data_IF_867741158394
#
_entry.id   IF_867741158394
#
_cell.length_a   1.000
_cell.length_b   1.000
_cell.length_c   1.000
_cell.angle_alpha   90.00
_cell.angle_beta   90.00
_cell.angle_gamma   90.00
#
_symmetry.space_group_name_H-M   'P 1'
#
loop_
_entity.id
_entity.type
_entity.pdbx_description
1 polymer ?
#
# COMPACT_ATOMS: atom_id res chain seq x y z
N UNK A 1 5.15 4.78 12.89
CA UNK A 1 6.52 4.63 12.18
C UNK A 1 6.34 4.60 10.57
N UNK A 2 7.04 5.78 9.93
CA UNK A 2 6.54 6.12 8.36
C UNK A 2 7.29 5.32 7.49
N UNK A 3 7.16 4.80 5.99
CA UNK A 3 7.98 4.00 5.46
C UNK A 3 7.70 4.38 4.03
N UNK A 4 9.07 4.87 3.51
CA UNK A 4 8.35 5.38 2.22
C UNK A 4 9.56 4.41 1.30
N UNK A 5 8.47 3.72 0.34
CA UNK A 5 9.34 3.20 -0.79
C UNK A 5 10.10 3.76 -1.72
N UNK A 6 11.58 3.88 -1.56
CA UNK A 6 11.98 4.82 -2.75
C UNK A 6 12.36 3.80 -3.83
N UNK A 7 12.39 2.78 -4.12
CA UNK A 7 12.37 1.63 -4.83
C UNK A 7 11.83 0.26 -4.65
N UNK A 8 10.70 -0.53 -5.56
CA UNK A 8 10.64 -2.07 -5.63
C UNK A 8 11.10 -2.79 -6.39
N UNK A 9 11.79 -2.69 -7.38
CA UNK A 9 12.44 -3.34 -8.14
C UNK A 9 13.39 -3.83 -7.96
N UNK A 10 13.71 -5.07 -8.34
CA UNK A 10 15.37 -5.81 -8.62
C UNK A 10 16.40 -4.92 -9.22
N UNK A 11 17.73 -5.61 -8.97
CA UNK A 11 19.13 -4.99 -9.63
C UNK A 11 18.84 -3.95 -10.91
N UNK A 12 18.15 -4.33 -12.18
CA UNK A 12 18.05 -4.26 -13.15
C UNK A 12 16.42 -3.36 -13.42
N UNK A 13 16.25 -3.13 -12.24
CA UNK A 13 14.51 -2.46 -12.33
C UNK A 13 13.45 -3.42 -13.25
N UNK A 14 12.29 -2.53 -12.79
CA UNK A 14 11.42 -2.81 -14.06
C UNK A 14 9.70 -2.00 -14.41
N UNK A 15 10.14 -1.64 -15.72
CA UNK A 15 10.49 -2.31 -16.70
C UNK A 15 12.43 -2.49 -16.66
N UNK A 16 13.22 -3.51 -16.65
CA UNK A 16 14.19 -3.86 -17.48
C UNK A 16 14.50 -3.05 -19.13
N UNK A 17 15.54 -2.00 -19.20
CA UNK A 17 16.05 -1.52 -20.43
C UNK A 17 16.29 -1.93 -21.18
N UNK A 18 16.60 -3.50 -21.30
CA UNK A 18 17.07 -4.05 -22.42
C UNK A 18 16.18 -5.49 -22.92
N UNK A 19 14.94 -5.26 -22.18
CA UNK A 19 13.59 -6.29 -22.41
C UNK A 19 12.61 -5.96 -22.77
N UNK A 20 12.16 -6.85 -24.05
CA UNK A 20 10.82 -6.49 -24.55
C UNK A 20 10.00 -7.53 -23.93
N UNK A 21 9.75 -8.60 -23.05
CA UNK A 21 9.15 -9.24 -22.69
C UNK A 21 7.57 -8.53 -22.28
N UNK A 22 6.80 -9.24 -22.39
CA UNK A 22 4.96 -8.68 -22.35
C UNK A 22 5.17 -7.60 -21.26
N UNK A 23 6.07 -8.20 -19.64
CA UNK A 23 5.25 -7.73 -18.87
C UNK A 23 6.56 -6.46 -18.85
N UNK A 24 7.47 -6.41 -19.11
CA UNK A 24 8.10 -5.36 -19.74
C UNK A 24 7.49 -4.31 -20.40
N UNK A 25 7.37 -4.57 -21.65
CA UNK A 25 6.28 -3.66 -22.80
C UNK A 25 4.81 -3.11 -22.18
N UNK A 26 4.38 -3.79 -20.94
CA UNK A 26 3.13 -3.44 -20.31
C UNK A 26 3.47 -2.54 -19.47
N UNK A 27 4.51 -2.40 -18.71
CA UNK A 27 5.32 -1.49 -17.50
C UNK A 27 5.33 -0.29 -18.12
N UNK A 28 6.06 -0.32 -19.05
CA UNK A 28 6.57 0.99 -20.42
C UNK A 28 4.90 1.72 -20.74
N UNK A 29 3.96 0.71 -20.73
CA UNK A 29 2.99 1.51 -21.57
C UNK A 29 2.28 2.46 -20.46
N UNK A 30 2.13 1.68 -19.42
CA UNK A 30 1.70 2.13 -18.41
C UNK A 30 2.70 3.43 -17.76
N UNK A 31 3.86 3.76 -17.95
CA UNK A 31 4.74 4.38 -17.06
C UNK A 31 4.82 3.87 -15.85
N UNK A 32 4.74 2.36 -15.35
CA UNK A 32 4.46 1.78 -13.91
C UNK A 32 6.40 1.63 -14.00
N UNK A 33 7.71 2.21 -13.41
CA UNK A 33 8.80 2.12 -13.30
C UNK A 33 8.84 1.81 -12.12
N UNK A 34 9.81 0.79 -11.99
CA UNK A 34 10.30 0.83 -10.69
C UNK A 34 12.22 0.51 -10.76
N UNK A 35 12.34 1.42 -9.69
CA UNK A 35 14.01 1.45 -9.15
C UNK A 35 14.19 0.63 -8.22
N UNK A 36 15.83 0.65 -8.11
CA UNK A 36 16.30 -0.55 -7.04
C UNK A 36 16.17 0.02 -5.53
N UNK A 37 15.52 -1.59 -5.49
CA UNK A 37 14.37 -1.85 -3.87
C UNK A 37 15.65 -1.31 -3.01
N UNK A 38 14.77 0.18 -2.18
CA UNK A 38 15.32 0.52 -1.07
C UNK A 38 14.37 1.73 -0.15
N UNK A 39 14.40 1.84 0.86
CA UNK A 39 13.33 2.27 1.54
C UNK A 39 14.01 3.26 2.90
N UNK A 40 12.78 4.31 3.16
CA UNK A 40 12.89 5.75 4.01
C UNK A 40 11.84 5.21 5.27
N UNK A 41 12.96 5.21 6.19
CA UNK A 41 12.13 5.04 7.42
C UNK A 41 12.34 6.55 8.48
N UNK A 42 11.06 7.20 9.05
CA UNK A 42 10.92 8.35 9.73
C UNK A 42 11.92 9.49 8.79
N UNK A 43 11.64 9.49 7.54
CA UNK A 43 12.92 10.64 6.90
C UNK A 43 14.60 10.30 7.81
N UNK A 44 14.91 9.56 8.58
CA UNK A 44 16.00 10.12 9.26
C UNK A 44 16.78 8.30 9.20
N UNK A 45 16.14 7.23 8.87
CA UNK A 45 16.83 6.28 8.53
C UNK A 45 16.50 5.63 6.90
N UNK A 46 17.81 5.25 6.71
CA UNK A 46 17.47 4.90 5.45
C UNK A 46 17.69 2.69 5.16
N UNK A 47 17.02 2.36 4.62
CA UNK A 47 17.13 0.57 4.41
C UNK A 47 17.67 0.49 3.28
N UNK A 48 18.88 0.02 2.57
CA UNK A 48 19.85 0.27 1.02
C UNK A 48 19.91 1.48 0.48
N UNK A 49 20.55 1.43 0.07
CA UNK A 49 20.64 2.74 -1.25
C UNK A 49 21.08 2.38 -2.26
N UNK A 50 20.77 2.02 -3.67
CA UNK A 50 21.03 1.45 -4.73
C UNK A 50 21.57 3.23 -5.46
N UNK A 51 21.88 2.63 -6.74
CA UNK A 51 22.37 3.91 -7.42
C UNK A 51 21.11 4.55 -7.95
N UNK A 52 19.78 4.16 -8.03
CA UNK A 52 18.74 5.13 -8.35
C UNK A 52 17.96 5.38 -7.15
N UNK A 53 18.37 5.18 -5.54
CA UNK A 53 18.05 5.83 -4.85
C UNK A 53 17.79 6.88 -4.41
N UNK A 54 18.75 7.97 -4.55
CA UNK A 54 19.05 9.16 -4.41
C UNK A 54 17.86 9.93 -5.42
N UNK A 55 18.18 9.54 -6.56
CA UNK A 55 16.81 10.12 -7.87
C UNK A 55 15.73 9.85 -7.73
N UNK A 56 14.98 8.63 -7.05
CA UNK A 56 14.10 7.78 -7.32
C UNK A 56 13.33 8.58 -5.32
N UNK A 57 14.19 9.05 -4.68
CA UNK A 57 13.53 9.87 -3.62
C UNK A 57 13.01 11.55 -4.16
N UNK A 58 13.81 12.15 -4.97
CA UNK A 58 13.41 13.39 -5.29
C UNK A 58 12.49 13.62 -6.57
N UNK A 59 12.24 11.90 -7.21
CA UNK A 59 11.24 11.93 -7.93
C UNK A 59 9.78 11.72 -7.42
N UNK A 60 9.99 11.13 -6.18
CA UNK A 60 8.65 10.80 -5.22
C UNK A 60 9.02 12.03 -4.26
N UNK A 61 9.39 13.43 -3.91
CA UNK A 61 8.89 13.96 -3.29
C UNK A 61 9.64 14.11 -2.19
N UNK A 62 10.57 13.31 -1.39
CA UNK A 62 11.23 12.49 -0.28
C UNK A 62 12.68 13.41 -0.24
N UNK A 63 12.67 13.77 0.87
CA UNK A 63 14.41 14.66 1.04
C UNK A 63 14.96 13.32 1.88
N UNK A 64 15.95 13.21 1.14
CA UNK A 64 17.35 12.68 1.74
C UNK A 64 18.29 13.21 3.07
N UNK A 65 17.81 14.71 2.91
CA UNK A 65 19.01 15.77 3.84
C UNK A 65 18.80 15.46 5.46
N UNK A 66 18.05 14.45 6.05
CA UNK A 66 17.71 14.52 7.24
C UNK A 66 18.23 13.28 7.53
N UNK A 67 18.69 12.25 6.81
CA UNK A 67 19.45 11.46 6.71
C UNK A 67 20.22 10.86 7.43
N UNK A 68 20.14 10.22 9.07
CA UNK A 68 21.52 10.14 9.44
C UNK A 68 21.93 8.83 10.13
N UNK A 69 21.00 7.62 9.36
CA UNK A 69 21.53 6.48 9.48
C UNK A 69 21.20 5.79 8.23
N UNK A 70 22.00 4.42 7.61
CA UNK A 70 21.99 3.72 6.72
C UNK A 70 21.72 2.35 7.20
N UNK A 71 21.39 1.38 6.76
CA UNK A 71 21.27 0.00 7.06
C UNK A 71 21.68 -0.93 5.91
N UNK A 72 22.30 -0.94 5.28
CA UNK A 72 23.33 -1.92 4.64
C UNK A 72 22.96 -3.33 4.35
N UNK A 73 22.10 -4.28 3.85
CA UNK A 73 22.42 -5.82 3.94
C UNK A 73 23.15 -6.19 3.41
N UNK A 74 24.29 -5.91 2.22
CA UNK A 74 24.86 -6.41 1.38
C UNK A 74 25.44 -5.54 0.38
N UNK A 75 26.23 -5.77 -0.24
CA UNK A 75 27.32 -4.89 -1.40
C UNK A 75 27.26 -5.21 -3.13
N UNK A 76 25.96 -5.56 -3.34
CA UNK A 76 25.52 -5.34 -4.14
C UNK A 76 24.88 -4.05 -4.45
N UNK A 77 25.03 -3.92 -5.86
CA UNK A 77 25.16 -2.41 -6.74
C UNK A 77 24.11 -2.03 -6.46
N UNK A 78 22.52 -2.43 -6.83
CA UNK A 78 21.36 -2.17 -6.50
C UNK A 78 20.97 -2.10 -4.83
N UNK A 79 21.77 -2.53 -3.93
CA UNK A 79 21.59 -1.92 -2.65
C UNK A 79 22.62 -1.10 -1.83
N UNK A 80 23.61 -0.70 -2.91
CA UNK A 80 24.85 -0.09 -2.35
C UNK A 80 25.53 0.73 -3.91
N UNK A 81 24.98 1.85 -3.70
CA UNK A 81 25.73 3.19 -4.59
C UNK A 81 26.53 4.08 -3.61
N UNK A 82 28.11 3.36 -3.38
CA UNK A 82 28.84 4.16 -2.39
C UNK A 82 29.13 5.49 -3.07
N UNK A 83 29.16 5.98 -4.46
CA UNK A 83 29.21 7.25 -5.12
C UNK A 83 28.10 8.53 -4.09
N UNK A 84 27.06 7.55 -3.79
CA UNK A 84 26.35 8.64 -3.43
C UNK A 84 26.75 9.22 -2.24
N UNK A 85 27.42 8.53 -1.41
CA UNK A 85 28.57 9.37 -0.16
C UNK A 85 29.06 10.49 -0.91
N UNK A 86 30.40 10.52 -1.57
CA UNK A 86 30.76 11.77 -2.44
C UNK A 86 29.62 12.79 -2.91
N UNK A 87 28.82 12.52 -3.60
CA UNK A 87 27.44 13.46 -3.77
C UNK A 87 27.42 14.22 -2.39
N UNK A 88 26.82 13.22 -1.48
CA UNK A 88 26.51 13.97 -0.35
C UNK A 88 27.12 14.74 0.10
N UNK A 89 28.85 14.90 0.36
CA UNK A 89 29.77 15.78 1.06
C UNK A 89 29.60 16.96 0.06
N UNK A 90 28.98 17.31 -0.93
CA UNK A 90 29.11 18.39 -1.59
C UNK A 90 27.98 19.36 -1.47
N UNK A 91 27.37 18.65 -0.02
CA UNK A 91 26.39 19.98 0.37
C UNK A 91 26.32 19.51 1.62
N UNK A 92 26.41 21.32 2.01
CA UNK A 92 26.31 21.61 3.06
C UNK A 92 25.75 21.32 4.10
N UNK A 93 25.38 21.38 5.15
CA UNK A 93 24.31 21.38 6.34
C UNK A 93 23.83 19.79 6.56
N UNK A 94 24.46 18.74 5.70
CA UNK A 94 23.90 17.48 5.99
C UNK A 94 24.41 16.64 7.28
N UNK A 95 25.02 17.35 8.49
CA UNK A 95 25.70 16.80 9.03
C UNK A 95 26.01 14.91 9.17
N UNK A 96 26.31 14.57 10.63
CA UNK A 96 27.04 13.29 10.51
C UNK A 96 26.25 11.90 10.14
N UNK A 97 26.40 11.17 9.57
CA UNK A 97 26.36 10.00 9.02
C UNK A 97 26.57 8.63 9.45
N UNK A 98 25.50 7.56 9.79
CA UNK A 98 26.70 6.39 10.49
C UNK A 98 25.99 5.04 9.36
N UNK A 99 26.75 4.85 8.79
CA UNK A 99 26.77 3.26 7.71
C UNK A 99 26.51 2.33 8.54
N UNK A 100 25.68 1.48 9.08
CA UNK A 100 25.57 -0.07 9.58
C UNK A 100 24.94 -1.17 8.74
N UNK A 101 26.29 -1.80 8.72
CA UNK A 101 26.34 -3.03 7.67
C UNK A 101 26.85 -4.01 7.58
N UNK A 102 27.23 -5.48 7.09
CA UNK A 102 28.29 -6.12 6.89
C UNK A 102 29.49 -5.12 6.55
N UNK A 103 30.72 -5.91 6.97
CA UNK A 103 32.26 -5.67 6.74
C UNK A 103 32.47 -4.93 5.68
N UNK A 104 32.47 -6.39 4.95
CA UNK A 104 32.81 -6.36 3.52
C UNK A 104 32.36 -5.19 2.77
N UNK A 105 30.38 -5.15 3.17
CA UNK A 105 29.77 -3.89 2.47
C UNK A 105 29.98 -2.26 3.13
N UNK A 106 30.75 -2.29 4.33
CA UNK A 106 31.27 -1.31 4.72
C UNK A 106 32.66 -0.67 4.20
N UNK A 107 33.68 -1.59 4.16
CA UNK A 107 34.54 -1.39 3.03
C UNK A 107 34.62 -1.00 1.73
N UNK A 108 33.69 -1.52 1.11
CA UNK A 108 33.12 -0.51 -0.76
C UNK A 108 32.99 0.51 -0.36
N UNK A 109 32.44 0.93 0.72
CA UNK A 109 32.13 2.36 1.06
C UNK A 109 33.56 3.08 1.49
N UNK A 110 34.17 3.08 2.34
CA UNK A 110 35.70 3.70 2.91
C UNK A 110 36.01 4.42 1.73
N UNK A 111 36.68 3.84 0.11
CA UNK A 111 37.19 4.83 -0.56
C UNK A 111 36.06 6.00 -1.44
N UNK A 112 35.18 5.98 -0.61
CA UNK A 112 34.34 7.11 -1.01
C UNK A 112 34.25 8.09 -0.15
N UNK A 113 34.63 8.00 0.81
CA UNK A 113 34.35 9.19 2.23
C UNK A 113 35.75 9.76 2.81
N UNK A 114 35.51 10.95 2.42
CA UNK A 114 36.87 12.12 2.47
C UNK A 114 36.68 11.81 4.52
N UNK A 115 38.15 12.15 4.69
CA UNK A 115 38.56 12.12 6.23
C UNK A 115 37.57 13.10 7.01
N UNK A 116 36.96 14.06 6.55
CA UNK A 116 36.29 15.57 7.04
C UNK A 116 34.84 14.80 6.99
N UNK A 117 34.38 13.85 6.20
CA UNK A 117 32.96 13.72 5.55
C UNK A 117 31.81 13.75 6.59
N UNK A 118 32.33 13.29 8.41
CA UNK A 118 31.23 13.07 9.55
C UNK A 118 30.57 11.51 9.22
N UNK A 119 31.28 10.88 8.73
CA UNK A 119 30.76 9.09 8.36
C UNK A 119 31.04 8.27 9.34
N UNK A 120 30.59 7.86 10.12
CA UNK A 120 31.08 6.69 11.07
C UNK A 120 30.72 5.52 10.39
N UNK A 121 31.41 4.20 10.77
CA UNK A 121 30.69 2.93 10.14
C UNK A 121 30.82 1.92 11.44
N UNK A 122 29.25 1.37 11.15
CA UNK A 122 29.22 0.32 12.36
C UNK A 122 29.24 -0.79 11.99
N UNK A 123 30.09 -2.04 11.79
CA UNK A 123 30.30 -3.22 11.43
C UNK A 123 28.90 -3.99 12.11
N UNK A 124 28.19 -4.81 11.57
CA UNK A 124 27.80 -5.95 12.36
C UNK A 124 27.44 -7.01 11.26
N UNK A 125 26.98 -8.48 12.17
CA UNK A 125 26.61 -9.51 11.75
C UNK A 125 25.29 -9.94 12.51
N UNK A 126 24.89 -11.47 11.88
CA UNK A 126 23.54 -11.98 12.36
C UNK A 126 23.72 -12.20 13.27
N UNK A 127 22.62 -12.28 14.44
CA UNK A 127 22.55 -11.79 15.05
C UNK A 127 22.43 -11.19 16.16
N UNK A 128 23.38 -9.70 15.74
CA UNK A 128 23.92 -8.54 16.67
C UNK A 128 22.08 -7.89 16.98
N UNK A 129 22.25 -7.29 18.12
CA UNK A 129 21.06 -6.26 18.84
C UNK A 129 21.56 -4.99 18.13
N UNK A 130 21.33 -3.76 17.93
CA UNK A 130 22.04 -2.41 17.89
C UNK A 130 20.42 -1.43 18.13
N UNK A 131 21.28 0.04 18.42
CA UNK A 131 20.24 1.12 18.51
C UNK A 131 20.42 1.51 17.31
N UNK A 132 19.77 1.98 16.81
CA UNK A 132 20.24 3.07 15.02
C UNK A 132 19.47 4.06 15.10
N UNK A 133 19.76 4.76 15.91
CA UNK A 133 18.62 6.32 16.26
C UNK A 133 17.52 5.86 17.38
N UNK A 134 16.42 6.31 17.02
CA UNK A 134 15.59 6.26 18.14
C UNK A 134 14.94 4.81 17.32
N UNK A 135 15.44 3.47 17.17
CA UNK A 135 15.06 2.38 16.31
C UNK A 135 16.13 1.61 16.65
N UNK A 136 15.28 0.14 17.50
CA UNK A 136 15.88 -1.06 17.80
C UNK A 136 16.05 -2.13 16.53
N UNK A 137 17.48 -2.52 16.37
CA UNK A 137 17.16 -2.96 15.23
C UNK A 137 17.90 -4.43 15.61
N UNK A 138 17.45 -5.78 14.84
CA UNK A 138 17.89 -7.30 15.12
C UNK A 138 18.40 -7.42 13.75
N UNK A 139 19.49 -7.95 13.34
CA UNK A 139 20.47 -8.22 12.56
C UNK A 139 20.17 -9.80 12.07
N UNK A 140 19.17 -9.96 11.04
CA UNK A 140 18.97 -12.00 10.95
C UNK A 140 19.85 -12.10 9.64
N UNK A 141 20.09 -13.11 9.50
CA UNK A 141 20.94 -14.11 8.70
C UNK A 141 20.19 -14.11 7.13
N UNK A 142 21.12 -13.50 6.28
CA UNK A 142 20.67 -13.48 4.55
C UNK A 142 20.76 -14.91 3.90
N UNK A 143 19.84 -15.36 3.16
CA UNK A 143 20.53 -16.37 2.51
C UNK A 143 21.06 -15.79 0.90
N UNK A 144 22.05 -15.19 1.10
CA UNK A 144 22.90 -14.61 0.18
C UNK A 144 24.37 -14.14 0.15
N UNK A 145 24.94 -14.46 -0.73
CA UNK A 145 26.40 -14.00 -0.60
C UNK A 145 27.24 -13.55 -1.82
N UNK A 146 27.95 -12.56 -1.53
CA UNK A 146 28.74 -11.23 -2.24
C UNK A 146 29.81 -11.74 -2.87
N UNK A 147 30.44 -11.97 -1.37
CA UNK A 147 31.59 -12.14 -1.07
C UNK A 147 32.77 -13.69 -0.58
N UNK A 148 31.64 -13.87 0.89
CA UNK A 148 31.54 -15.28 1.41
C UNK A 148 30.67 -14.89 2.26
N UNK A 149 30.30 -16.32 2.60
CA UNK A 149 29.54 -16.83 3.85
C UNK A 149 29.06 -15.46 4.89
N UNK A 150 27.99 -15.11 5.28
CA UNK A 150 27.87 -13.91 6.50
C UNK A 150 27.88 -12.62 5.78
N UNK A 151 28.14 -12.58 4.70
CA UNK A 151 28.59 -11.16 3.99
C UNK A 151 27.22 -10.22 3.81
N UNK A 152 26.30 -10.80 3.62
CA UNK A 152 24.67 -10.55 3.74
C UNK A 152 23.79 -10.80 4.70
N UNK A 153 23.10 -10.02 5.18
CA UNK A 153 22.38 -9.14 6.48
C UNK A 153 20.62 -9.04 6.02
N UNK A 154 19.58 -9.29 7.04
CA UNK A 154 18.31 -8.80 6.65
C UNK A 154 18.18 -7.96 7.82
N UNK A 155 16.98 -7.04 8.17
CA UNK A 155 17.02 -6.27 9.57
C UNK A 155 15.45 -6.62 9.95
N UNK A 156 14.99 -6.89 11.10
CA UNK A 156 14.45 -6.65 11.90
C UNK A 156 14.15 -5.13 13.16
N UNK A 157 12.88 -4.43 12.41
CA UNK A 157 13.74 -2.79 12.67
C UNK A 157 11.96 -2.72 13.75
N UNK A 158 12.49 -2.02 14.86
CA UNK A 158 11.39 -1.61 16.21
C UNK A 158 11.47 -0.06 16.15
N UNK A 159 10.48 0.86 16.17
CA UNK A 159 10.31 2.08 16.02
C UNK A 159 10.00 2.29 17.73
N UNK A 160 10.37 3.69 17.83
CA UNK A 160 10.17 4.48 19.06
C UNK A 160 8.88 4.66 19.85
N UNK A 161 7.61 4.32 18.71
CA UNK A 161 6.34 3.63 19.10
C UNK A 161 5.85 2.05 19.13
N UNK A 162 7.03 1.34 19.28
CA UNK A 162 6.88 -0.51 19.36
C UNK A 162 6.14 -0.94 17.73
N UNK A 163 6.31 -0.02 16.40
CA UNK A 163 5.75 -0.12 15.38
C UNK A 163 7.11 -1.65 14.75
N UNK A 164 6.61 -2.70 14.78
CA UNK A 164 8.03 -3.28 13.82
C UNK A 164 7.75 -3.83 12.34
N UNK A 165 9.00 -3.74 11.43
CA UNK A 165 8.89 -4.25 9.91
C UNK A 165 10.11 -5.34 9.76
N UNK A 166 9.71 -6.39 8.73
CA UNK A 166 10.53 -7.04 8.71
C UNK A 166 11.26 -6.41 6.66
N UNK A 167 12.73 -6.10 7.08
CA UNK A 167 13.41 -5.55 5.49
C UNK A 167 14.21 -7.06 5.29
N UNK A 168 13.50 -7.94 4.46
CA UNK A 168 14.00 -9.12 3.91
C UNK A 168 14.21 -9.33 2.20
N UNK A 169 15.28 -8.81 1.52
CA UNK A 169 15.81 -8.65 0.53
C UNK A 169 16.71 -9.92 -0.13
N UNK A 170 16.73 -10.38 -1.17
CA UNK A 170 17.96 -11.37 -1.15
C UNK A 170 17.92 -12.31 -0.21
N UNK A 171 16.91 -13.30 -0.71
CA UNK A 171 17.11 -14.18 0.94
C UNK A 171 16.53 -15.58 0.37
N UNK A 172 16.11 -15.77 -0.54
CA UNK A 172 15.51 -16.84 -1.27
C UNK A 172 14.92 -17.71 -0.18
N UNK A 173 14.39 -19.18 -0.25
CA UNK A 173 13.46 -19.31 0.98
C UNK A 173 14.28 -19.78 1.97
N UNK A 174 13.67 -19.21 3.22
CA UNK A 174 14.81 -19.58 4.13
C UNK A 174 14.93 -21.59 4.76
N UNK A 175 15.56 -21.92 5.11
CA UNK A 175 15.62 -23.18 5.99
C UNK A 175 15.02 -22.78 7.49
N UNK A 176 14.45 -24.19 7.90
CA UNK A 176 13.49 -24.18 9.14
C UNK A 176 14.26 -23.27 10.26
N UNK A 177 15.93 -23.69 10.74
CA UNK A 177 15.89 -22.47 11.96
C UNK A 177 16.41 -21.51 11.89
N UNK A 178 16.08 -20.84 11.04
CA UNK A 178 16.09 -19.44 10.47
C UNK A 178 14.83 -18.32 10.71
N UNK A 179 13.13 -19.29 11.23
CA UNK A 179 12.70 -18.52 11.70
C UNK A 179 12.43 -18.61 12.82
N UNK A 180 13.02 -19.29 13.52
CA UNK A 180 13.39 -19.08 15.36
C UNK A 180 13.71 -17.57 15.94
N UNK A 181 14.27 -17.11 14.40
CA UNK A 181 14.60 -15.26 15.19
C UNK A 181 13.66 -14.70 15.20
N UNK A 182 12.48 -14.77 14.28
CA UNK A 182 11.65 -14.38 14.41
C UNK A 182 10.06 -14.24 14.77
N UNK A 183 9.86 -15.50 15.32
CA UNK A 183 8.67 -16.10 16.19
C UNK A 183 8.42 -16.07 17.11
N UNK A 184 6.97 -15.14 16.80
CA UNK A 184 5.99 -14.63 17.76
C UNK A 184 6.14 -12.84 17.23
N UNK A 185 7.17 -12.57 16.64
CA UNK A 185 7.56 -11.48 15.54
C UNK A 185 6.37 -10.59 15.77
N UNK A 186 5.12 -11.04 15.20
CA UNK A 186 4.02 -10.19 14.92
C UNK A 186 4.66 -8.74 14.12
N UNK A 187 4.51 -8.76 13.03
CA UNK A 187 5.19 -7.61 12.42
C UNK A 187 4.31 -7.02 12.17
N UNK A 188 4.03 -5.60 11.95
CA UNK A 188 3.17 -4.82 11.40
C UNK A 188 3.11 -4.42 9.96
N UNK A 189 4.46 -4.89 9.12
CA UNK A 189 5.00 -4.72 8.01
C UNK A 189 6.05 -5.91 7.52
N UNK A 190 5.73 -6.59 6.43
CA UNK A 190 6.76 -7.02 5.83
C UNK A 190 7.35 -7.11 4.39
N UNK A 191 8.89 -6.57 4.32
CA UNK A 191 9.06 -6.08 2.65
C UNK A 191 9.95 -7.88 2.68
N UNK A 192 8.85 -7.96 1.70
CA UNK A 192 9.90 -9.68 1.09
C UNK A 192 9.94 -9.55 -0.18
N UNK A 193 11.01 -9.66 -0.75
CA UNK A 193 11.83 -10.32 -2.31
C UNK A 193 10.54 -11.21 -2.90
N UNK A 194 10.14 -10.96 -4.37
CA UNK A 194 10.08 -11.33 -4.84
C UNK A 194 10.20 -11.14 -6.38
N UNK A 195 11.71 -11.75 -6.49
CA UNK A 195 12.41 -11.03 -7.38
C UNK A 195 12.02 -11.90 -9.01
N UNK A 196 11.89 -12.87 -9.14
CA UNK A 196 11.94 -13.80 -10.43
C UNK A 196 10.80 -14.27 -11.06
N UNK A 197 9.20 -13.58 -10.40
CA UNK A 197 7.82 -14.44 -10.87
C UNK A 197 7.87 -15.36 -10.74
N UNK A 198 7.31 -15.52 -12.16
CA UNK A 198 7.77 -16.90 -12.72
C UNK A 198 8.78 -17.88 -13.02
N UNK A 199 10.06 -17.50 -12.75
CA UNK A 199 11.52 -17.90 -12.99
C UNK A 199 12.27 -18.15 -11.70
N UNK A 200 11.43 -18.92 -11.13
CA UNK A 200 12.15 -19.84 -9.88
C UNK A 200 13.13 -20.54 -9.98
N UNK A 201 13.43 -21.04 -11.38
CA UNK A 201 14.58 -22.11 -11.88
C UNK A 201 16.13 -21.31 -12.12
N UNK A 202 15.96 -19.84 -12.04
CA UNK A 202 17.29 -19.11 -11.90
C UNK A 202 18.27 -18.64 -11.30
N UNK A 203 17.74 -18.62 -9.72
CA UNK A 203 18.56 -18.68 -8.41
C UNK A 203 17.75 -19.58 -7.27
N UNK A 204 18.58 -20.02 -6.75
CA UNK A 204 17.93 -20.32 -5.20
C UNK A 204 18.13 -19.38 -4.20
N UNK A 205 19.27 -18.02 -4.52
CA UNK A 205 19.38 -16.91 -3.81
C UNK A 205 18.12 -16.13 -3.85
N UNK A 206 17.20 -16.22 -4.78
CA UNK A 206 16.34 -15.12 -4.84
C UNK A 206 14.85 -15.63 -4.71
N UNK A 207 13.41 -15.28 -4.40
CA UNK A 207 12.48 -15.68 -4.45
C UNK A 207 11.57 -15.64 -6.00
N UNK A 208 10.99 -16.78 -6.30
CA UNK A 208 9.92 -16.85 -7.16
C UNK A 208 8.63 -16.67 -6.35
N UNK A 209 7.56 -16.79 -7.17
CA UNK A 209 5.86 -16.58 -6.59
C UNK A 209 5.63 -17.87 -5.97
N UNK A 210 6.66 -18.98 -5.74
CA UNK A 210 6.00 -20.55 -5.08
C UNK A 210 6.94 -20.46 -4.00
N UNK A 211 8.35 -19.79 -4.20
CA UNK A 211 9.20 -19.60 -2.91
C UNK A 211 8.92 -18.36 -1.72
N UNK A 212 8.03 -17.74 -2.22
CA UNK A 212 7.25 -16.11 -1.70
C UNK A 212 6.09 -16.50 -1.23
N UNK A 213 5.29 -17.78 -1.52
CA UNK A 213 4.15 -18.29 -1.23
C UNK A 213 4.94 -19.32 0.10
N UNK A 214 5.41 -19.92 0.26
CA UNK A 214 6.60 -20.58 1.13
C UNK A 214 6.98 -19.92 2.15
N UNK A 215 7.73 -18.99 2.04
CA UNK A 215 7.99 -17.96 2.81
C UNK A 215 6.75 -17.43 3.81
N UNK A 216 5.83 -16.57 3.02
CA UNK A 216 4.73 -16.01 3.75
C UNK A 216 3.99 -17.32 4.14
N UNK A 217 3.52 -18.46 4.15
CA UNK A 217 3.14 -19.49 5.02
C UNK A 217 3.89 -19.78 6.10
N UNK A 218 5.39 -20.03 6.11
CA UNK A 218 6.34 -20.30 7.04
C UNK A 218 6.42 -19.04 8.48
N UNK A 219 6.61 -17.75 7.94
CA UNK A 219 6.38 -17.11 8.78
C UNK A 219 4.92 -16.90 9.46
N UNK A 220 3.51 -17.22 8.48
CA UNK A 220 2.61 -16.98 9.31
C UNK A 220 2.93 -18.26 10.48
N UNK A 221 3.03 -19.30 10.14
CA UNK A 221 3.55 -20.42 10.71
C UNK A 221 4.26 -20.66 12.33
N UNK A 222 4.76 -19.29 12.06
CA UNK A 222 5.45 -19.31 13.33
C UNK A 222 5.40 -18.00 13.77
N UNK A 223 4.06 -17.16 13.88
CA UNK A 223 3.43 -16.21 14.27
C UNK A 223 4.07 -14.53 13.78
N UNK A 224 5.18 -14.68 13.04
CA UNK A 224 5.87 -13.76 12.78
C UNK A 224 4.91 -12.49 11.61
N UNK A 225 4.31 -13.34 10.86
CA UNK A 225 3.24 -13.05 10.20
C UNK A 225 1.51 -12.93 10.60
N UNK A 226 0.92 -11.86 11.03
CA UNK A 226 -0.79 -12.36 11.44
C UNK A 226 -1.69 -11.63 10.50
N UNK A 227 -2.85 -11.55 11.10
CA UNK A 227 -3.88 -10.69 10.00
C UNK A 227 -4.01 -9.26 9.54
N UNK A 228 -3.19 -8.52 10.88
CA UNK A 228 -2.88 -7.57 10.56
C UNK A 228 -1.59 -7.04 10.16
N UNK A 229 -0.86 -8.30 9.41
CA UNK A 229 0.45 -7.64 8.77
C UNK A 229 0.53 -7.22 7.36
N UNK A 230 0.85 -6.19 6.85
CA UNK A 230 1.15 -5.72 5.62
C UNK A 230 2.30 -6.46 4.72
N UNK A 231 2.35 -7.05 4.28
CA UNK A 231 2.84 -8.31 3.51
C UNK A 231 3.08 -7.08 1.88
N UNK A 232 4.19 -6.64 2.08
CA UNK A 232 4.78 -6.04 0.60
C UNK A 232 5.88 -6.43 -0.09
N UNK A 233 5.45 -6.81 -1.11
CA UNK A 233 6.22 -7.90 -2.01
C UNK A 233 7.20 -6.53 -2.69
N UNK A 234 8.46 -6.74 -2.76
CA UNK A 234 9.74 -5.69 -3.24
C UNK A 234 10.48 -6.45 -3.86
N UNK A 235 11.83 -5.98 -4.18
CA UNK A 235 12.77 -6.19 -5.09
C UNK A 235 12.37 -7.13 -6.60
N UNK A 236 11.48 -6.93 -7.24
CA UNK A 236 10.67 -7.29 -8.12
C UNK A 236 11.41 -6.89 -9.77
N UNK A 237 11.61 -8.07 -9.59
CA UNK A 237 12.12 -8.43 -11.18
C UNK A 237 11.35 -8.81 -12.50
N UNK A 238 11.86 -8.28 -13.42
CA UNK A 238 10.79 -8.31 -14.87
C UNK A 238 10.59 -9.93 -15.55
N UNK A 239 11.20 -10.85 -14.71
CA UNK A 239 10.71 -11.91 -14.67
C UNK A 239 8.94 -12.34 -14.21
N UNK A 240 8.92 -11.25 -13.66
CA UNK A 240 7.82 -11.04 -12.88
C UNK A 240 5.95 -10.74 -13.69
N UNK A 241 5.38 -11.56 -13.91
CA UNK A 241 3.89 -11.22 -14.94
C UNK A 241 3.53 -9.37 -14.67
N UNK A 242 2.71 -8.98 -15.72
CA UNK A 242 2.04 -8.27 -16.23
C UNK A 242 1.76 -7.42 -14.61
N UNK A 243 1.96 -6.05 -13.92
CA UNK A 243 1.57 -5.68 -12.83
C UNK A 243 0.38 -6.15 -12.07
N UNK A 244 -1.13 -6.17 -13.03
CA UNK A 244 -1.74 -6.14 -13.21
C UNK A 244 -2.49 -7.95 -12.63
N UNK A 245 -1.45 -8.87 -12.46
CA UNK A 245 -1.79 -9.99 -12.74
C UNK A 245 -1.12 -10.39 -11.51
N UNK A 246 0.27 -10.20 -11.66
CA UNK A 246 1.23 -9.74 -10.01
C UNK A 246 0.52 -10.01 -9.19
N UNK A 247 -0.34 -9.14 -8.72
CA UNK A 247 -1.41 -8.59 -7.90
C UNK A 247 -2.36 -8.96 -7.63
N UNK A 248 -2.90 -9.96 -8.61
CA UNK A 248 -3.57 -11.00 -8.30
C UNK A 248 -3.74 -11.83 -7.66
N UNK A 249 -2.55 -12.51 -7.88
CA UNK A 249 -1.46 -13.73 -7.20
C UNK A 249 -0.86 -13.13 -5.63
N UNK A 250 -0.26 -12.32 -5.65
CA UNK A 250 0.18 -11.85 -4.48
C UNK A 250 -1.17 -12.05 -3.77
N UNK A 251 -2.31 -11.22 -4.20
CA UNK A 251 -3.65 -11.49 -3.19
C UNK A 251 -3.83 -12.42 -2.75
N UNK A 252 -3.78 -13.94 -3.51
CA UNK A 252 -4.48 -14.99 -3.04
C UNK A 252 -3.08 -15.56 -2.10
N UNK A 253 -2.11 -14.87 -1.80
CA UNK A 253 -1.02 -15.59 -0.77
C UNK A 253 -1.22 -13.88 0.92
N UNK A 254 -2.37 -13.40 0.52
CA UNK A 254 -2.66 -12.24 1.43
C UNK A 254 -1.27 -11.46 1.36
N UNK A 255 -0.97 -10.77 0.06
CA UNK A 255 0.37 -10.25 -0.32
C UNK A 255 -0.23 -8.76 -1.00
N UNK A 256 0.96 -7.79 -1.43
CA UNK A 256 0.75 -6.98 -2.75
C UNK A 256 2.11 -6.34 -3.00
N UNK A 257 2.05 -6.62 -3.90
CA UNK A 257 3.03 -5.28 -4.62
C UNK A 257 3.32 -3.84 -4.37
N UNK A 258 4.62 -3.82 -4.06
CA UNK A 258 4.90 -2.25 -2.92
C UNK A 258 4.66 -1.51 -4.49
N UNK A 259 4.93 -0.48 -4.63
CA UNK A 259 5.30 0.95 -5.17
C UNK A 259 6.14 2.21 -5.24
N UNK A 260 6.58 2.23 -6.29
CA UNK A 260 8.01 3.66 -5.48
C UNK A 260 7.15 4.81 -6.00
N UNK A 261 7.47 5.51 -4.22
CA UNK A 261 7.14 6.51 -3.95
C UNK A 261 5.54 6.16 -2.60
N UNK A 262 5.07 4.87 -2.83
CA UNK A 262 4.45 4.02 -1.73
C UNK A 262 5.00 4.79 -0.37
N UNK A 263 4.32 5.23 0.62
CA UNK A 263 4.26 5.82 1.89
C UNK A 263 2.98 5.03 3.10
N UNK A 264 3.98 4.29 3.67
CA UNK A 264 3.17 3.27 4.85
C UNK A 264 3.18 4.04 6.37
N UNK A 265 2.49 4.17 6.66
CA UNK A 265 2.19 4.88 8.21
C UNK A 265 2.02 3.47 9.30
N UNK A 266 2.91 3.27 9.19
CA UNK A 266 3.26 1.80 10.35
C UNK A 266 1.97 2.27 11.94
N UNK A 267 1.33 1.56 12.15
CA UNK A 267 0.81 1.68 13.20
C UNK A 267 -0.72 3.10 13.38
N UNK A 268 -0.90 2.93 12.37
CA UNK A 268 -2.01 3.93 12.33
C UNK A 268 -3.21 2.63 11.26
N UNK A 269 -3.89 2.11 12.37
CA UNK A 269 -4.85 1.37 11.65
C UNK A 269 -5.75 2.15 10.93
N UNK A 270 -5.48 3.00 10.04
CA UNK A 270 -6.48 3.79 9.71
C UNK A 270 -7.79 3.22 8.80
N UNK A 271 -8.63 2.84 9.24
CA UNK A 271 -9.66 2.48 8.82
C UNK A 271 -9.56 3.03 7.15
N UNK A 272 -9.37 2.01 6.47
CA UNK A 272 -8.83 1.57 5.11
C UNK A 272 -10.06 2.46 4.08
N UNK A 273 -9.97 4.13 3.54
CA UNK A 273 -11.29 4.33 2.94
C UNK A 273 -11.31 4.40 1.61
N UNK A 274 -11.93 3.80 0.75
CA UNK A 274 -11.81 3.72 -0.54
C UNK A 274 -13.69 3.99 -1.03
N UNK A 275 -12.99 5.26 -1.87
CA UNK A 275 -14.30 5.45 -2.55
C UNK A 275 -14.23 5.28 -4.36
N UNK A 276 -15.00 4.34 -4.09
CA UNK A 276 -15.61 4.03 -6.19
C UNK A 276 -16.38 4.81 -6.27
N UNK A 277 -16.13 5.26 -7.73
CA UNK A 277 -17.35 6.16 -8.35
C UNK A 277 -17.19 4.90 -10.23
N UNK A 278 -18.26 6.21 -10.74
CA UNK A 278 -18.42 5.00 -12.02
C UNK A 278 -20.19 5.76 -12.68
N UNK A 279 -19.89 5.37 -13.95
CA UNK A 279 -21.35 5.38 -14.54
C UNK A 279 -22.77 4.25 -14.10
N UNK A 280 -23.37 4.45 -14.53
CA UNK A 280 -24.54 3.24 -14.84
C UNK A 280 -24.09 2.05 -15.08
N UNK A 281 -24.34 0.88 -14.65
CA UNK A 281 -23.71 -0.62 -15.14
C UNK A 281 -22.22 -0.93 -15.29
N UNK A 282 -21.18 0.25 -15.06
CA UNK A 282 -19.89 0.55 -15.04
C UNK A 282 -19.19 -1.04 -14.07
N UNK A 283 -20.17 -1.53 -13.08
CA UNK A 283 -19.40 -2.39 -12.32
C UNK A 283 -18.81 -1.85 -10.79
N UNK A 284 -19.26 -0.94 -10.66
CA UNK A 284 -18.72 -0.33 -8.88
C UNK A 284 -19.56 -1.37 -8.25
N UNK A 285 -20.74 -1.71 -7.73
CA UNK A 285 -20.81 -2.61 -6.51
C UNK A 285 -20.28 -3.47 -6.89
N UNK A 286 -19.92 -4.29 -7.60
CA UNK A 286 -19.64 -5.47 -7.88
C UNK A 286 -17.81 -5.59 -7.62
N UNK A 287 -17.05 -4.48 -7.70
CA UNK A 287 -15.88 -3.81 -7.76
C UNK A 287 -15.81 -3.95 -6.19
N UNK A 288 -16.64 -2.94 -5.79
CA UNK A 288 -16.61 -2.81 -3.94
C UNK A 288 -16.96 -3.77 -3.26
N UNK A 289 -17.93 -4.41 -3.61
CA UNK A 289 -17.99 -6.03 -2.95
C UNK A 289 -16.51 -7.19 -3.08
N UNK A 290 -16.22 -7.11 -4.27
CA UNK A 290 -14.78 -7.56 -4.58
C UNK A 290 -13.78 -7.42 -3.60
N UNK A 291 -13.79 -5.72 -3.30
CA UNK A 291 -12.56 -5.37 -2.57
C UNK A 291 -12.62 -5.72 -1.17
N UNK A 292 -13.55 -6.75 -0.22
CA UNK A 292 -13.89 -7.23 0.75
C UNK A 292 -14.62 -8.79 0.86
N UNK A 293 -14.11 -9.43 -0.57
CA UNK A 293 -14.45 -10.26 -0.94
C UNK A 293 -13.11 -11.40 0.59
N UNK A 294 -14.06 -12.18 0.92
CA UNK A 294 -13.29 -13.45 1.94
C UNK A 294 -12.76 -12.29 3.41
N UNK A 295 -13.45 -11.13 2.80
CA UNK A 295 -13.44 -10.85 5.36
C UNK A 295 -14.99 -11.33 5.37
N UNK A 296 -14.64 -11.94 6.70
CA UNK A 296 -16.16 -12.27 7.47
C UNK A 296 -16.52 -10.65 8.19
N UNK A 297 -17.88 -10.59 8.53
CA UNK A 297 -18.43 -9.92 9.72
C UNK A 297 -19.11 -8.42 8.73
N UNK A 298 -18.70 -8.20 7.44
CA UNK A 298 -19.03 -7.04 6.86
C UNK A 298 -20.35 -6.16 7.15
N UNK A 299 -20.10 -5.33 7.31
CA UNK A 299 -21.46 -4.39 7.27
C UNK A 299 -21.80 -3.80 5.89
N UNK A 300 -23.03 -4.36 5.03
CA UNK A 300 -23.18 -3.67 3.95
C UNK A 300 -24.36 -2.55 4.21
N UNK A 301 -24.02 -1.50 4.03
CA UNK A 301 -25.14 -0.36 4.56
C UNK A 301 -25.79 0.17 2.75
N UNK A 302 -27.04 0.06 2.91
CA UNK A 302 -27.67 -0.07 1.73
C UNK A 302 -28.62 1.53 1.55
N UNK A 303 -27.48 2.52 1.28
CA UNK A 303 -28.02 3.95 1.73
C UNK A 303 -29.19 4.52 1.09
N UNK A 304 -30.04 4.04 0.46
CA UNK A 304 -31.14 4.27 -0.03
C UNK A 304 -31.75 4.39 0.44
N UNK A 305 -32.27 3.47 1.41
CA UNK A 305 -33.92 2.98 2.38
C UNK A 305 -34.82 2.09 1.27
N UNK A 306 -35.36 1.73 1.94
CA UNK A 306 -36.63 0.74 1.15
C UNK A 306 -37.37 1.89 0.25
N UNK A 307 -37.19 1.88 -1.03
CA UNK A 307 -38.69 2.50 -1.88
C UNK A 307 -39.79 1.17 -2.28
N UNK A 308 -41.05 1.60 -1.68
CA UNK A 308 -42.05 0.64 -1.89
C UNK A 308 -42.78 0.84 -3.46
N UNK A 309 -42.93 0.04 -4.12
CA UNK A 309 -43.70 0.17 -5.39
C UNK A 309 -42.97 -0.07 -6.53
N UNK A 310 -41.91 -0.48 -6.94
CA UNK A 310 -41.15 -0.52 -7.95
C UNK A 310 -40.56 -1.42 -7.77
N UNK A 311 -41.34 -2.56 -8.86
CA UNK A 311 -41.15 -3.78 -9.30
C UNK A 311 -39.52 -4.08 -9.95
N UNK A 312 -38.83 -3.56 -10.70
CA UNK A 312 -37.48 -3.25 -11.35
C UNK A 312 -36.57 -3.16 -10.07
N UNK A 313 -37.09 -2.25 -9.36
CA UNK A 313 -35.86 -1.93 -7.84
C UNK A 313 -35.90 -2.82 -6.90
N UNK A 314 -36.95 -3.34 -6.44
CA UNK A 314 -37.35 -4.64 -5.83
C UNK A 314 -36.44 -6.21 -6.03
N UNK A 315 -36.27 -6.23 -7.74
CA UNK A 315 -35.84 -7.88 -8.14
C UNK A 315 -34.16 -7.27 -8.35
N UNK A 316 -33.83 -5.89 -8.33
CA UNK A 316 -32.49 -5.26 -8.19
C UNK A 316 -31.91 -5.61 -6.61
N UNK A 317 -32.82 -5.21 -5.69
CA UNK A 317 -32.29 -5.28 -4.45
C UNK A 317 -32.06 -7.06 -4.45
N UNK A 318 -33.43 -7.87 -4.49
CA UNK A 318 -33.12 -9.46 -4.28
C UNK A 318 -31.93 -9.93 -5.05
N UNK A 319 -31.49 -9.42 -5.88
CA UNK A 319 -29.95 -10.07 -7.05
C UNK A 319 -28.80 -9.39 -6.32
N UNK A 320 -28.89 -8.65 -5.14
CA UNK A 320 -27.84 -7.92 -4.22
C UNK A 320 -27.95 -8.70 -3.57
N UNK A 321 -28.77 -8.84 -2.82
CA UNK A 321 -28.90 -9.58 -1.19
C UNK A 321 -28.32 -10.92 -1.63
N UNK A 322 -28.88 -12.05 -2.90
CA UNK A 322 -28.55 -12.77 -3.09
C UNK A 322 -26.84 -13.42 -3.60
N UNK A 323 -26.18 -12.19 -3.81
CA UNK A 323 -24.69 -12.10 -3.97
C UNK A 323 -23.73 -12.07 -3.21
N UNK A 324 -24.30 -11.74 -1.95
CA UNK A 324 -23.79 -11.28 -0.92
C UNK A 324 -23.35 -12.75 0.41
N UNK A 325 -22.25 -12.79 0.85
CA UNK A 325 -21.76 -13.71 1.26
C UNK A 325 -22.87 -13.69 3.16
N UNK A 326 -23.42 -15.26 3.43
CA UNK A 326 -24.40 -14.93 4.76
C UNK A 326 -23.58 -14.39 6.00
N UNK A 327 -22.06 -13.96 6.22
CA UNK A 327 -21.77 -13.91 6.89
C UNK A 327 -21.45 -12.31 7.23
N UNK A 328 -22.48 -11.67 5.87
CA UNK A 328 -22.52 -10.46 5.89
C UNK A 328 -23.72 -9.69 6.78
N UNK A 329 -23.52 -8.50 7.14
CA UNK A 329 -24.72 -7.86 7.50
C UNK A 329 -25.45 -7.16 7.14
N UNK A 330 -26.58 -6.73 6.08
CA UNK A 330 -27.24 -6.14 5.45
C UNK A 330 -27.79 -4.89 6.79
N UNK A 331 -27.79 -3.44 6.36
CA UNK A 331 -28.21 -2.65 7.26
C UNK A 331 -29.05 -1.57 5.90
N UNK A 332 -30.24 -1.39 6.00
CA UNK A 332 -31.15 -0.58 5.01
C UNK A 332 -31.51 0.48 5.79
N UNK A 333 -30.70 1.78 5.99
CA UNK A 333 -30.56 2.61 6.59
C UNK A 333 -30.28 4.07 6.10
N UNK A 334 -30.98 5.43 5.99
CA UNK A 334 -30.40 6.46 5.75
C UNK A 334 -29.35 7.11 7.01
N UNK A 335 -29.22 6.69 7.67
CA UNK A 335 -28.33 7.11 9.09
C UNK A 335 -26.96 6.33 9.24
N UNK A 336 -26.20 6.50 7.48
CA UNK A 336 -24.87 6.55 7.39
C UNK A 336 -24.05 6.87 8.19
N UNK A 337 -23.63 7.52 8.62
CA UNK A 337 -23.05 8.14 9.96
C UNK A 337 -22.76 7.51 10.97
N UNK A 338 -24.07 7.86 11.35
CA UNK A 338 -24.12 6.42 12.93
C UNK A 338 -23.76 5.21 12.96
N UNK A 339 -23.81 4.52 11.63
CA UNK A 339 -23.46 3.58 11.38
C UNK A 339 -21.64 3.58 10.93
N UNK A 340 -21.08 4.42 10.57
CA UNK A 340 -19.58 4.57 10.35
C UNK A 340 -18.78 4.45 12.04
N UNK A 341 -19.73 5.81 12.79
CA UNK A 341 -18.96 6.14 13.89
C UNK A 341 -19.07 4.59 15.10
N UNK A 342 -20.05 3.89 15.17
CA UNK A 342 -20.22 2.79 15.89
C UNK A 342 -19.56 1.53 15.49
N UNK A 343 -19.31 1.37 13.95
CA UNK A 343 -18.80 0.17 13.17
C UNK A 343 -17.41 -0.45 13.90
N UNK A 344 -17.31 -1.89 13.70
CA UNK A 344 -16.74 -2.49 14.31
C UNK A 344 -15.89 -3.50 13.22
N UNK A 345 -16.85 -3.81 12.43
CA UNK A 345 -16.11 -4.55 10.85
C UNK A 345 -16.20 -3.73 10.07
N UNK A 346 -15.29 -4.42 8.99
CA UNK A 346 -15.50 -3.13 8.06
C UNK A 346 -16.98 -2.54 7.36
N UNK A 347 -17.19 -1.58 6.46
CA UNK A 347 -18.05 -0.98 5.93
C UNK A 347 -18.30 -0.84 4.66
N UNK A 348 -19.22 -1.49 3.81
CA UNK A 348 -19.89 -1.10 2.05
C UNK A 348 -20.51 -0.39 2.40
N UNK A 349 -20.30 0.97 2.01
CA UNK A 349 -22.15 1.88 1.90
C UNK A 349 -22.53 2.14 -0.13
N UNK A 350 -22.97 1.75 -0.33
CA UNK A 350 -23.71 1.20 -1.75
C UNK A 350 -25.66 1.56 -2.05
N UNK A 351 -25.43 2.98 -2.19
CA UNK A 351 -23.93 3.80 -2.66
C UNK A 351 -25.02 5.55 -1.92
N UNK A 352 -23.96 6.66 -2.51
CA UNK A 352 -23.81 7.76 -1.96
C UNK A 352 -25.10 8.68 -2.63
N UNK A 353 -25.50 8.13 -3.70
CA UNK A 353 -26.59 8.89 -4.77
C UNK A 353 -27.24 8.62 -4.21
N UNK A 354 -28.39 6.96 -3.79
CA UNK A 354 -29.19 7.44 -3.40
C UNK A 354 -29.38 7.84 -1.79
N UNK A 355 -28.09 7.82 -1.21
CA UNK A 355 -28.38 8.26 -0.01
C UNK A 355 -28.69 10.27 -0.37
N UNK A 356 -27.66 10.89 -0.85
CA UNK A 356 -28.14 12.31 -0.76
C UNK A 356 -29.45 12.30 -1.41
N UNK A 357 -29.82 11.22 -2.76
CA UNK A 357 -31.42 11.38 -2.78
C UNK A 357 -32.33 11.45 -1.36
N UNK A 358 -32.08 10.85 -0.78
CA UNK A 358 -32.50 10.35 0.86
C UNK A 358 -32.73 11.69 1.52
N UNK A 359 -31.41 12.23 1.60
CA UNK A 359 -31.68 13.54 2.07
C UNK A 359 -31.70 14.66 1.53
N UNK A 360 -32.40 14.69 0.32
CA UNK A 360 -32.75 16.06 -0.46
C UNK A 360 -34.44 15.77 0.09
N UNK A 361 -35.01 14.36 -0.40
CA UNK A 361 -36.30 14.16 -0.41
C UNK A 361 -36.80 14.43 1.33
N UNK A 362 -36.03 14.14 2.32
CA UNK A 362 -36.21 14.50 3.87
C UNK A 362 -36.48 15.67 4.28
N UNK A 363 -35.40 16.58 3.63
CA UNK A 363 -35.61 18.32 4.02
C UNK A 363 -36.65 19.13 3.10
N UNK A 364 -37.45 18.06 2.04
CA UNK A 364 -38.26 18.80 1.06
C UNK A 364 -37.31 19.83 0.05
N UNK A 365 -36.13 19.28 0.07
CA UNK A 365 -35.18 20.01 -0.86
C UNK A 365 -35.49 20.39 -2.10
N UNK A 366 -36.16 19.08 -2.96
CA UNK A 366 -36.21 19.16 -4.15
C UNK A 366 -36.63 20.44 -5.20
N UNK A 367 -37.93 20.72 -4.26
CA UNK A 367 -38.36 22.10 -4.78
C UNK A 367 -38.07 23.57 -4.33
N UNK A 368 -38.23 23.35 -3.11
CA UNK A 368 -37.50 24.79 -2.63
C UNK A 368 -36.11 25.13 -2.85
N UNK A 369 -35.10 24.34 -3.09
CA UNK A 369 -33.52 24.59 -3.33
C UNK A 369 -32.75 24.56 -2.02
N UNK A 370 -33.61 24.79 -0.61
CA UNK A 370 -33.02 25.06 0.52
C UNK A 370 -32.32 24.02 0.77
N UNK A 371 -30.71 24.36 0.68
CA UNK A 371 -29.66 23.15 1.10
C UNK A 371 -28.94 23.16 2.16
N UNK A 372 -29.35 23.66 3.22
CA UNK A 372 -28.17 23.97 4.17
C UNK A 372 -28.56 22.65 5.38
N UNK A 373 -29.46 22.20 5.19
CA UNK A 373 -29.58 21.13 6.02
C UNK A 373 -28.84 19.66 4.94
N UNK A 374 -29.77 19.48 3.86
CA UNK A 374 -29.16 18.92 3.21
C UNK A 374 -27.27 18.92 3.58
N UNK A 375 -26.40 20.21 3.12
CA UNK A 375 -25.41 20.21 3.46
C UNK A 375 -24.68 19.65 4.86
N UNK A 376 -25.56 20.06 6.09
CA UNK A 376 -24.97 19.52 7.28
C UNK A 376 -25.29 18.58 7.35
N UNK A 377 -25.90 17.02 6.60
CA UNK A 377 -26.06 15.89 6.50
C UNK A 377 -24.58 15.48 5.87
N UNK A 378 -24.46 15.89 5.07
CA UNK A 378 -22.92 15.97 3.99
C UNK A 378 -22.04 15.91 5.00
N UNK A 379 -21.88 17.06 5.79
CA UNK A 379 -20.95 17.41 6.75
C UNK A 379 -20.59 16.48 8.02
N UNK A 380 -21.74 15.95 8.23
CA UNK A 380 -22.07 14.81 9.39
C UNK A 380 -21.60 13.28 9.17
N UNK A 381 -21.74 13.03 7.36
CA UNK A 381 -21.33 11.89 6.92
C UNK A 381 -19.45 11.93 6.48
N UNK A 382 -18.87 13.07 6.49
CA UNK A 382 -17.64 13.44 5.85
C UNK A 382 -16.42 13.32 7.23
N UNK A 383 -17.33 13.89 8.42
CA UNK A 383 -16.58 13.45 9.47
C UNK A 383 -16.88 12.13 10.10
N UNK A 384 -18.26 11.51 9.63
CA UNK A 384 -18.08 10.21 10.34
C UNK A 384 -16.95 9.26 9.28
N UNK A 385 -16.82 9.63 7.95
CA UNK A 385 -16.42 8.71 7.25
C UNK A 385 -14.64 8.93 7.40
N UNK A 386 -14.51 10.16 7.98
CA UNK A 386 -13.08 10.45 8.33
C UNK A 386 -12.59 9.94 9.81
N UNK A 387 -13.78 9.80 10.88
CA UNK A 387 -13.25 9.09 12.29
C UNK A 387 -13.37 7.45 12.06
N UNK A 388 -13.90 7.35 10.74
CA UNK A 388 -14.05 5.59 11.03
C UNK A 388 -12.83 4.89 11.40
N UNK A 389 -12.65 4.03 12.33
CA UNK A 389 -11.91 3.64 12.44
C UNK A 389 -11.33 2.26 12.12
N UNK A 390 -12.72 1.43 11.03
CA UNK A 390 -11.97 0.25 10.34
C UNK A 390 -12.51 0.23 9.24
N UNK A 391 -11.57 -0.56 7.91
CA UNK A 391 -11.82 -0.15 6.57
C UNK A 391 -13.33 -0.27 6.00
N UNK A 392 -13.10 1.33 5.14
CA UNK A 392 -14.97 1.23 4.55
C UNK A 392 -14.41 1.77 3.39
N UNK A 393 -15.72 1.00 2.41
CA UNK A 393 -15.84 0.93 1.04
C UNK A 393 -16.94 1.96 0.75
N UNK A 394 -16.76 2.99 -0.17
CA UNK A 394 -17.79 3.95 -0.52
C UNK A 394 -18.16 3.94 -1.97
N UNK A 395 -19.66 3.43 -2.44
CA UNK A 395 -19.78 3.36 -3.85
C UNK A 395 -20.61 4.78 -3.96
N UNK A 396 -20.91 5.12 -5.21
CA UNK A 396 -21.41 6.37 -5.91
C UNK A 396 -21.08 6.40 -7.03
N UNK A 397 -22.54 6.79 -7.80
CA UNK A 397 -22.31 7.42 -8.96
C UNK A 397 -21.98 8.42 -10.14
N UNK A 398 -21.22 8.10 -10.75
CA UNK A 398 -20.94 9.57 -11.55
C UNK A 398 -21.95 9.70 -12.50
N UNK A 399 -22.64 10.89 -12.43
CA UNK A 399 -23.00 11.65 -13.28
C UNK A 399 -23.09 12.88 -13.80
N UNK A 400 -21.89 13.70 -13.36
CA UNK A 400 -21.30 14.55 -14.06
C UNK A 400 -20.87 14.46 -15.43
N UNK A 401 -20.27 13.08 -16.03
CA UNK A 401 -19.70 12.84 -17.10
C UNK A 401 -20.97 13.01 -18.00
N UNK A 402 -22.32 13.20 -17.58
CA UNK A 402 -23.05 13.05 -19.23
C UNK A 402 -23.69 14.53 -19.38
N UNK A 403 -24.64 13.86 -19.88
CA UNK A 403 -25.58 15.36 -20.34
C UNK A 403 -26.05 16.21 -19.60
N UNK A 404 -26.25 17.15 -19.50
CA UNK A 404 -27.11 18.61 -18.42
C UNK A 404 -28.85 17.97 -18.66
N UNK A 405 -28.96 18.21 -17.24
CA UNK A 405 -30.10 16.98 -16.84
C UNK A 405 -30.87 18.47 -17.49
N UNK A 406 -32.63 18.08 -18.02
CA UNK A 406 -33.59 19.17 -18.58
C UNK A 406 -34.04 19.67 -18.01
N UNK A 407 -34.34 18.77 -15.96
CA UNK A 407 -35.23 18.95 -15.14
C UNK A 407 -34.15 19.89 -14.36
N UNK A 408 -34.89 20.93 -13.44
CA UNK A 408 -34.49 21.87 -12.34
C UNK A 408 -33.89 20.54 -11.35
N UNK A 409 -34.57 19.76 -10.89
CA UNK A 409 -34.19 18.71 -10.02
C UNK A 409 -33.54 17.96 -10.64
N UNK A 410 -33.20 17.17 -11.40
CA UNK A 410 -31.42 16.82 -12.40
C UNK A 410 -30.61 17.47 -12.17
N UNK A 411 -30.41 18.41 -11.96
CA UNK A 411 -29.15 19.91 -12.39
C UNK A 411 -29.21 19.62 -10.72
N UNK A 412 -29.70 20.11 -10.00
CA UNK A 412 -29.28 19.80 -8.41
C UNK A 412 -29.01 18.81 -8.22
N UNK A 413 -29.35 17.45 -8.03
CA UNK A 413 -28.62 16.40 -7.93
C UNK A 413 -27.27 15.99 -8.52
N UNK A 414 -27.42 16.59 -10.01
CA UNK A 414 -26.00 16.35 -10.38
C UNK A 414 -25.00 16.90 -9.68
N UNK A 415 -25.45 18.25 -9.53
CA UNK A 415 -24.28 19.37 -8.97
C UNK A 415 -23.96 19.32 -7.52
N UNK A 416 -25.05 18.82 -6.67
CA UNK A 416 -25.08 17.98 -5.21
C UNK A 416 -24.47 17.00 -5.23
N UNK A 417 -24.52 16.27 -5.91
CA UNK A 417 -23.47 14.64 -5.70
C UNK A 417 -22.17 14.81 -6.42
N UNK A 418 -22.03 15.58 -7.19
CA UNK A 418 -20.78 15.99 -7.58
C UNK A 418 -19.79 16.82 -7.16
N UNK A 419 -20.22 17.43 -5.88
CA UNK A 419 -19.30 18.13 -4.80
C UNK A 419 -19.28 17.02 -4.10
N UNK A 420 -20.45 16.00 -3.18
CA UNK A 420 -19.78 15.35 -2.39
C UNK A 420 -19.16 14.23 -3.30
N UNK A 421 -19.25 14.06 -4.09
CA UNK A 421 -17.91 12.92 -4.75
C UNK A 421 -16.65 13.89 -4.59
N UNK A 422 -16.66 14.87 -5.16
CA UNK A 422 -15.35 15.53 -5.13
C UNK A 422 -14.76 15.64 -3.16
N UNK A 423 -15.72 15.82 -2.46
CA UNK A 423 -15.25 16.05 -0.67
C UNK A 423 -15.33 14.87 -0.13
N UNK A 424 -15.63 13.63 -0.40
CA UNK A 424 -15.41 12.07 -0.27
C UNK A 424 -14.55 11.79 -1.03
N UNK A 425 -13.86 12.06 -2.51
CA UNK A 425 -12.86 11.95 -3.31
C UNK A 425 -11.34 12.16 -2.24
N UNK A 426 -11.53 13.74 -2.04
CA UNK A 426 -10.31 14.25 -1.61
C UNK A 426 -9.85 13.73 0.35
N UNK A 427 -11.02 13.09 0.93
CA UNK A 427 -10.91 12.03 2.27
C UNK A 427 -10.86 10.85 2.13
N UNK A 428 -10.30 10.58 0.95
CA UNK A 428 -10.29 8.74 0.77
C UNK A 428 -9.04 8.61 1.11
N UNK A 429 -8.37 7.39 0.86
CA UNK A 429 -7.25 6.89 1.01
C UNK A 429 -6.85 6.32 -0.42
N UNK A 430 -7.67 5.61 -0.83
CA UNK A 430 -7.86 5.16 -2.46
C UNK A 430 -9.47 5.93 -3.37
N UNK A 431 -9.24 6.07 -4.34
CA UNK A 431 -10.11 6.11 -5.11
C UNK A 431 -9.62 6.13 -6.36
N UNK A 432 -11.02 5.08 -6.73
CA UNK A 432 -11.15 4.15 -8.12
C UNK A 432 -12.64 4.67 -8.95
N UNK A 433 -12.10 5.01 -10.09
CA UNK A 433 -13.24 4.93 -11.04
C UNK A 433 -13.54 3.86 -11.79
N UNK A 434 -14.95 3.47 -11.89
CA UNK A 434 -15.32 2.37 -12.99
C UNK A 434 -15.62 2.47 -14.08
N UNK A 435 -14.66 1.86 -14.99
CA UNK A 435 -14.70 2.07 -16.96
C UNK A 435 -15.03 0.76 -17.34
N UNK A 436 -16.60 0.47 -17.85
CA UNK A 436 -16.92 -0.56 -18.48
C UNK A 436 -16.21 -2.14 -17.81
N UNK A 437 -16.66 -1.86 -16.55
CA UNK A 437 -15.98 -2.80 -15.56
C UNK A 437 -15.27 -3.25 -15.16
N UNK A 438 -14.04 -2.11 -15.73
CA UNK A 438 -12.48 -1.88 -15.18
C UNK A 438 -12.32 -0.95 -14.19
N UNK A 439 -11.78 -0.95 -13.23
CA UNK A 439 -10.68 -0.03 -12.28
C UNK A 439 -10.10 1.07 -12.90
N UNK A 440 -10.00 1.75 -12.85
CA UNK A 440 -9.35 3.10 -13.11
C UNK A 440 -8.50 3.47 -11.43
N UNK A 441 -7.65 3.60 -11.03
CA UNK A 441 -7.25 3.78 -9.93
C UNK A 441 -6.58 5.60 -10.45
N UNK A 442 -7.41 6.38 -9.36
CA UNK A 442 -7.49 7.49 -9.47
C UNK A 442 -6.25 8.14 -8.78
N UNK A 443 -6.06 7.86 -7.30
CA UNK A 443 -5.39 7.91 -6.00
C UNK A 443 -5.51 6.63 -5.75
#
# INVERSE_FOLDING_TARGET
MKVTLLGTGAADGWPNAFCRCDSCSDARRRHDFRAQTAALVDNALMLDFGSDAPGSAVRHGASLADVRHVLITHAHADHLAPQSLLFRSWVDGVGELELIGPADALDVCRPWVGPDAGVRFTPVVAGDQVRVGDHDVRVLPARHQVFRDGDAVLYDVTGPDGMRLLWATDTGVWPDDRFDAVTGAEFDAVFLEETFGDREDLSDGHLGLPGFATMVAALRGVGAVVDSTDVVAVHLGHHNPPVGVLRERLRDLGARPGRDGEVLDLGESVGRRIFVTGGARSGKSRYAEGLLAGVDDVVYVAAGGPRAGDPDWDRRVELHRERRPASWTTVEDTEVAGVLRSARHPVLVDCLGTWLAARIDHHDAWESGELDAVRSDVEDLLDAWRSCPVPVVAVSNEVGSGVVPATASGRLFRDELGRLNAEMADRADQVVMMVAGQPLVVR
#
